data_IF_449413051241
#
_entry.id   IF_449413051241
#
_cell.length_a   1.000
_cell.length_b   1.000
_cell.length_c   1.000
_cell.angle_alpha   90.00
_cell.angle_beta   90.00
_cell.angle_gamma   90.00
#
_symmetry.space_group_name_H-M   'P 1'
#
loop_
_entity.id
_entity.type
_entity.pdbx_description
1 polymer ?
#
# COMPACT_ATOMS: atom_id res chain seq x y z
N UNK A 1 5.94 -31.56 -66.24
CA UNK A 1 6.87 -32.11 -64.56
C UNK A 1 7.08 -30.63 -64.08
N UNK A 2 7.82 -29.44 -64.53
CA UNK A 2 8.51 -28.34 -63.48
C UNK A 2 7.16 -27.79 -62.77
N UNK A 3 6.08 -27.55 -63.22
CA UNK A 3 4.58 -26.46 -62.97
C UNK A 3 4.54 -27.57 -61.50
N UNK A 4 4.50 -28.49 -61.00
CA UNK A 4 3.61 -29.03 -60.01
C UNK A 4 4.81 -29.43 -59.12
N UNK A 5 6.05 -29.26 -59.38
CA UNK A 5 7.26 -29.14 -58.56
C UNK A 5 7.23 -27.65 -57.42
N UNK A 6 7.03 -26.02 -58.25
CA UNK A 6 6.76 -25.35 -58.15
C UNK A 6 5.66 -24.93 -57.06
N UNK A 7 4.89 -25.57 -57.35
CA UNK A 7 3.38 -25.47 -56.54
C UNK A 7 4.27 -26.23 -55.28
N UNK A 8 3.77 -27.15 -55.35
CA UNK A 8 4.62 -28.11 -54.00
C UNK A 8 4.97 -27.63 -53.31
N UNK A 9 6.62 -26.60 -53.68
CA UNK A 9 7.50 -25.99 -52.83
C UNK A 9 6.79 -24.51 -51.87
N UNK A 10 6.06 -23.91 -53.16
CA UNK A 10 5.34 -22.85 -52.49
C UNK A 10 4.24 -23.41 -51.45
N UNK A 11 3.82 -24.36 -51.94
CA UNK A 11 2.47 -24.70 -50.44
C UNK A 11 3.16 -25.24 -49.27
N UNK A 12 4.43 -26.07 -49.87
CA UNK A 12 4.91 -26.56 -48.39
C UNK A 12 5.85 -24.98 -47.65
N UNK A 13 6.36 -24.03 -48.34
CA UNK A 13 6.99 -22.80 -47.80
C UNK A 13 5.83 -22.22 -46.76
N UNK A 14 4.54 -21.89 -47.17
CA UNK A 14 3.25 -21.13 -46.57
C UNK A 14 3.18 -22.12 -45.59
N UNK A 15 2.79 -23.51 -45.92
CA UNK A 15 2.19 -24.38 -44.47
C UNK A 15 3.22 -24.18 -43.15
N UNK A 16 4.48 -24.17 -43.79
CA UNK A 16 6.08 -24.16 -42.43
C UNK A 16 5.86 -22.69 -42.13
N UNK A 17 5.35 -21.19 -42.84
CA UNK A 17 5.48 -20.05 -42.28
C UNK A 17 4.66 -19.98 -41.44
N UNK A 18 3.68 -20.36 -41.62
CA UNK A 18 2.51 -20.22 -40.51
C UNK A 18 2.77 -20.74 -38.84
N UNK A 19 3.06 -21.79 -39.14
CA UNK A 19 3.81 -22.68 -38.06
C UNK A 19 5.02 -21.72 -37.35
N UNK A 20 5.81 -21.25 -38.28
CA UNK A 20 6.89 -20.22 -37.56
C UNK A 20 6.42 -18.99 -37.30
N UNK A 21 4.89 -18.85 -37.27
CA UNK A 21 4.38 -17.17 -37.13
C UNK A 21 3.52 -17.64 -36.06
N UNK A 22 2.95 -18.54 -35.48
CA UNK A 22 2.08 -19.23 -34.70
C UNK A 22 3.10 -19.56 -33.11
N UNK A 23 4.24 -20.09 -33.63
CA UNK A 23 5.21 -20.33 -32.75
C UNK A 23 5.59 -19.22 -31.95
N UNK A 24 6.20 -18.36 -33.07
CA UNK A 24 6.66 -16.78 -32.78
C UNK A 24 5.88 -16.09 -31.49
N UNK A 25 4.57 -16.15 -31.99
CA UNK A 25 3.42 -15.55 -31.18
C UNK A 25 3.09 -15.85 -29.73
N UNK A 26 3.18 -17.42 -29.94
CA UNK A 26 3.00 -18.24 -28.57
C UNK A 26 4.60 -17.10 -27.48
N UNK A 27 5.41 -17.82 -28.62
CA UNK A 27 6.84 -17.68 -27.39
C UNK A 27 6.74 -16.20 -26.88
N UNK A 28 6.17 -15.23 -27.75
CA UNK A 28 6.27 -13.76 -27.78
C UNK A 28 5.06 -13.63 -26.69
N UNK A 29 4.33 -14.03 -26.27
CA UNK A 29 2.84 -14.10 -25.25
C UNK A 29 3.55 -14.62 -23.94
N UNK A 30 4.47 -15.74 -24.33
CA UNK A 30 5.01 -16.58 -23.28
C UNK A 30 5.72 -15.67 -22.26
N UNK A 31 6.35 -14.80 -23.37
CA UNK A 31 7.75 -14.10 -22.40
C UNK A 31 7.65 -12.45 -22.08
N UNK A 32 6.66 -11.81 -22.69
CA UNK A 32 5.34 -10.73 -22.02
C UNK A 32 4.55 -11.57 -21.11
N UNK A 33 4.03 -12.69 -20.75
CA UNK A 33 3.49 -13.32 -19.12
C UNK A 33 4.26 -13.28 -17.92
N UNK A 34 5.61 -14.24 -18.52
CA UNK A 34 6.58 -14.40 -17.20
C UNK A 34 6.96 -12.80 -17.18
N UNK A 35 7.40 -11.97 -18.20
CA UNK A 35 7.86 -10.63 -17.40
C UNK A 35 6.83 -9.76 -16.94
N UNK A 36 5.61 -9.76 -16.81
CA UNK A 36 4.73 -9.28 -16.36
C UNK A 36 4.27 -9.76 -15.39
N UNK A 37 4.89 -11.12 -14.84
CA UNK A 37 4.65 -11.67 -13.38
C UNK A 37 6.13 -11.70 -13.02
N UNK A 38 7.12 -11.28 -13.33
CA UNK A 38 8.56 -11.22 -12.77
C UNK A 38 8.23 -9.02 -12.11
N UNK A 39 7.74 -8.65 -12.87
CA UNK A 39 7.78 -7.19 -12.39
C UNK A 39 6.00 -6.85 -11.98
N UNK A 40 5.21 -7.62 -11.66
CA UNK A 40 4.01 -8.09 -10.55
C UNK A 40 5.11 -8.27 -9.44
N UNK A 41 6.18 -9.60 -9.15
CA UNK A 41 6.43 -10.30 -7.67
C UNK A 41 7.34 -9.19 -7.12
N UNK A 42 7.94 -8.86 -8.21
CA UNK A 42 9.02 -7.47 -8.05
C UNK A 42 8.44 -5.64 -6.97
N UNK A 43 7.32 -5.46 -7.63
CA UNK A 43 6.69 -4.67 -7.21
C UNK A 43 5.27 -5.27 -5.80
N UNK A 44 5.32 -5.84 -5.82
CA UNK A 44 4.46 -7.30 -4.28
C UNK A 44 5.42 -7.03 -3.23
N UNK A 45 6.51 -7.36 -3.57
CA UNK A 45 7.16 -7.39 -2.44
C UNK A 45 7.83 -6.40 -2.16
N UNK A 46 8.16 -5.35 -2.48
CA UNK A 46 8.53 -3.90 -2.60
C UNK A 46 8.64 -3.49 -0.84
N UNK A 47 7.10 -3.06 -0.57
CA UNK A 47 7.23 -2.80 1.18
C UNK A 47 7.66 -3.78 2.03
N UNK A 48 7.71 -4.99 1.98
CA UNK A 48 8.89 -5.95 3.01
C UNK A 48 10.27 -6.31 2.77
N UNK A 49 10.74 -5.44 1.42
CA UNK A 49 12.08 -5.42 1.22
C UNK A 49 12.13 -4.04 1.66
N UNK A 50 11.38 -2.96 2.04
CA UNK A 50 11.79 -1.18 2.50
C UNK A 50 12.21 -1.76 3.80
N UNK A 51 10.87 -2.73 4.53
CA UNK A 51 10.78 -2.79 5.76
C UNK A 51 11.71 -3.45 6.26
N UNK A 52 12.40 -4.40 5.86
CA UNK A 52 13.45 -5.22 6.35
C UNK A 52 15.05 -4.51 6.04
N UNK A 53 14.77 -3.73 4.89
CA UNK A 53 15.99 -2.59 4.76
C UNK A 53 16.47 -1.50 6.29
N UNK A 54 15.19 -0.72 6.29
CA UNK A 54 14.87 0.60 7.19
C UNK A 54 14.81 -0.51 9.07
N UNK A 55 14.17 -1.47 8.89
CA UNK A 55 14.41 -2.29 10.24
C UNK A 55 15.21 -3.39 9.99
N UNK A 56 16.83 -3.18 9.67
CA UNK A 56 17.51 -4.48 9.63
C UNK A 56 17.64 -4.95 10.90
N UNK A 57 17.47 -4.26 12.22
CA UNK A 57 17.94 -5.06 13.59
C UNK A 57 16.95 -6.05 14.32
N UNK A 58 15.66 -5.81 13.22
CA UNK A 58 14.57 -6.28 13.85
C UNK A 58 13.63 -7.57 12.90
N UNK A 59 13.13 -8.45 13.59
CA UNK A 59 12.41 -9.47 12.82
C UNK A 59 11.42 -9.14 11.70
N UNK A 60 11.72 -9.23 10.78
CA UNK A 60 10.49 -8.59 9.77
C UNK A 60 10.51 -9.93 8.79
N UNK A 61 8.62 -10.38 8.63
CA UNK A 61 8.68 -11.60 7.68
C UNK A 61 7.25 -11.46 7.75
N UNK A 62 6.94 -12.12 6.23
CA UNK A 62 5.07 -11.42 5.74
C UNK A 62 4.09 -12.10 7.02
N UNK A 63 4.79 -13.15 8.14
CA UNK A 63 3.40 -13.73 8.68
C UNK A 63 3.47 -12.87 10.03
N UNK A 64 4.09 -11.64 10.32
CA UNK A 64 3.73 -11.39 11.57
C UNK A 64 3.13 -10.95 11.68
N UNK A 65 2.85 -10.70 13.35
CA UNK A 65 1.35 -10.81 13.92
C UNK A 65 1.71 -9.05 14.76
N UNK A 66 2.64 -8.37 14.58
CA UNK A 66 2.96 -6.98 15.39
C UNK A 66 3.91 -6.95 14.16
N UNK A 67 4.03 -5.64 13.88
CA UNK A 67 5.02 -4.68 13.01
C UNK A 67 4.78 -3.33 13.85
N UNK A 68 6.37 -3.43 14.85
CA UNK A 68 6.84 -2.08 15.83
C UNK A 68 7.97 -1.93 14.38
N UNK A 69 7.71 -0.19 14.36
CA UNK A 69 8.72 0.97 13.56
C UNK A 69 9.21 1.74 14.84
N UNK A 70 10.46 1.96 15.62
CA UNK A 70 10.90 2.56 16.43
C UNK A 70 10.89 3.92 15.90
N UNK A 71 10.87 4.72 16.15
CA UNK A 71 10.88 5.86 16.90
C UNK A 71 12.02 6.80 15.61
N UNK A 72 11.96 7.55 14.41
CA UNK A 72 12.59 8.02 13.47
C UNK A 72 13.23 6.85 12.72
N UNK A 73 12.86 5.95 12.52
CA UNK A 73 13.07 4.86 11.38
C UNK A 73 12.28 5.11 10.08
N UNK A 74 12.80 4.09 8.86
CA UNK A 74 12.03 4.33 7.66
C UNK A 74 11.74 5.47 7.31
N UNK A 75 13.36 6.40 7.07
CA UNK A 75 13.40 7.85 6.35
C UNK A 75 13.98 8.09 5.14
N UNK A 76 14.14 6.75 4.34
CA UNK A 76 14.98 6.28 3.27
C UNK A 76 13.79 7.21 2.35
N UNK A 77 14.84 8.11 1.47
CA UNK A 77 14.10 8.49 0.07
C UNK A 77 13.49 7.84 -0.84
N UNK A 78 13.86 6.13 -0.68
CA UNK A 78 13.53 5.18 -1.72
C UNK A 78 11.95 4.83 -1.38
N UNK A 79 11.71 4.87 0.33
CA UNK A 79 10.57 4.24 0.07
C UNK A 79 9.19 5.46 0.33
N UNK A 80 8.61 5.46 -0.49
CA UNK A 80 7.96 6.39 -0.97
C UNK A 80 6.46 5.64 -1.20
N UNK A 81 6.25 4.14 -0.56
CA UNK A 81 4.90 3.57 -0.19
C UNK A 81 4.78 2.31 0.63
N UNK A 82 3.89 2.28 1.23
CA UNK A 82 3.89 2.11 2.55
C UNK A 82 2.29 0.31 2.22
N UNK A 83 2.65 -0.79 1.53
CA UNK A 83 2.01 -1.53 1.43
C UNK A 83 1.31 -3.25 2.52
N UNK A 84 0.65 -2.44 3.05
CA UNK A 84 0.52 -3.80 4.62
C UNK A 84 -0.22 -4.99 3.86
N UNK A 85 -0.78 -5.17 2.75
CA UNK A 85 -1.95 -6.09 2.62
C UNK A 85 -1.21 -7.61 2.07
N UNK A 86 0.07 -7.54 2.13
CA UNK A 86 0.42 -9.33 2.44
C UNK A 86 1.17 -9.61 3.49
N UNK A 87 0.59 -8.62 4.51
CA UNK A 87 1.64 -9.00 5.89
C UNK A 87 -0.18 -9.18 6.95
N UNK A 88 -0.67 -10.74 6.25
CA UNK A 88 -2.33 -11.00 6.35
C UNK A 88 -2.45 -11.18 8.22
N UNK A 89 -1.25 -11.59 8.33
CA UNK A 89 -1.55 -11.94 10.17
C UNK A 89 -1.28 -11.02 11.07
N UNK A 90 -1.09 -9.66 10.47
CA UNK A 90 -1.32 -8.44 11.35
C UNK A 90 -1.84 -8.36 12.36
N UNK A 91 -1.90 -8.07 13.88
CA UNK A 91 -3.14 -7.85 14.77
C UNK A 91 -2.38 -6.72 15.29
N UNK A 92 -1.56 -5.89 15.08
CA UNK A 92 -1.38 -4.79 15.87
C UNK A 92 -0.10 -3.56 15.08
N UNK A 93 -0.38 -2.94 14.53
CA UNK A 93 0.62 -2.07 14.05
C UNK A 93 1.21 -0.81 14.80
N UNK A 94 2.44 -0.84 15.01
CA UNK A 94 3.00 0.39 15.93
C UNK A 94 3.94 0.66 15.41
N UNK A 95 3.77 2.07 15.20
CA UNK A 95 5.08 3.03 14.67
C UNK A 95 4.99 4.03 15.63
N UNK A 96 6.64 4.43 15.94
CA UNK A 96 6.84 5.59 16.77
C UNK A 96 6.92 6.80 16.10
N UNK A 97 7.52 7.55 16.44
CA UNK A 97 7.81 9.25 15.84
C UNK A 97 8.32 9.24 15.07
N UNK A 98 8.20 10.75 14.05
CA UNK A 98 9.01 10.91 13.00
C UNK A 98 9.76 9.67 12.35
N UNK A 99 8.77 8.95 11.56
CA UNK A 99 8.49 7.82 10.99
C UNK A 99 8.38 8.31 9.54
N UNK A 100 8.84 7.22 8.26
CA UNK A 100 8.26 7.51 6.83
C UNK A 100 8.27 8.81 6.62
N UNK A 101 9.14 9.81 6.62
CA UNK A 101 8.45 10.62 6.41
C UNK A 101 8.84 10.90 4.94
N UNK A 102 9.14 10.43 3.73
CA UNK A 102 8.71 10.23 2.47
C UNK A 102 7.64 9.30 1.97
N UNK A 103 7.11 8.61 2.41
CA UNK A 103 6.01 7.73 2.06
C UNK A 103 4.69 8.78 1.83
N UNK A 104 4.61 8.66 0.28
CA UNK A 104 3.31 9.16 0.21
C UNK A 104 2.07 8.86 -0.21
N UNK A 105 2.35 7.47 0.02
CA UNK A 105 0.69 6.34 -0.33
C UNK A 105 1.04 4.82 0.87
N UNK A 106 -0.31 5.42 1.69
CA UNK A 106 0.11 4.11 2.75
C UNK A 106 -1.18 3.37 2.24
N UNK A 107 -1.11 2.30 2.10
CA UNK A 107 -2.51 0.95 2.07
C UNK A 107 -2.57 -0.32 3.41
N UNK A 108 -3.28 0.23 4.18
CA UNK A 108 -3.62 -0.84 5.23
C UNK A 108 -5.08 -1.72 4.70
N UNK A 109 -4.73 -2.71 3.71
CA UNK A 109 -6.26 -3.30 3.46
C UNK A 109 -6.09 -4.73 3.64
N UNK A 110 -7.66 -5.36 3.54
CA UNK A 110 -8.06 -6.48 3.33
C UNK A 110 -7.17 -7.73 5.01
N UNK A 111 -6.74 -6.94 6.22
CA UNK A 111 -6.02 -7.51 7.36
C UNK A 111 -7.08 -7.98 8.43
N UNK A 112 -7.75 -9.30 8.21
CA UNK A 112 -8.99 -9.48 8.77
C UNK A 112 -8.37 -9.90 10.40
N UNK A 113 -7.26 -10.12 10.69
CA UNK A 113 -6.61 -10.07 11.82
C UNK A 113 -6.38 -8.98 12.97
N UNK A 114 -6.12 -7.57 12.30
CA UNK A 114 -5.74 -6.48 12.60
C UNK A 114 -6.78 -6.16 13.23
N UNK A 115 -6.39 -5.97 14.68
CA UNK A 115 -7.04 -5.05 16.12
C UNK A 115 -6.90 -3.45 16.28
N UNK A 116 -5.58 -3.27 16.08
CA UNK A 116 -5.04 -2.10 16.60
C UNK A 116 -3.81 -1.05 15.81
N UNK A 117 -4.23 -0.05 15.48
CA UNK A 117 -2.69 1.07 14.59
C UNK A 117 -2.77 1.94 15.77
N UNK A 118 -1.39 2.16 16.26
CA UNK A 118 -1.18 3.30 17.01
C UNK A 118 0.61 3.88 15.86
N UNK A 119 0.20 5.53 16.29
CA UNK A 119 1.06 6.34 14.83
C UNK A 119 1.64 7.16 15.86
N UNK A 120 2.97 7.15 15.95
CA UNK A 120 3.61 8.59 16.98
C UNK A 120 3.28 9.73 15.75
N UNK A 121 3.53 10.66 16.43
CA UNK A 121 3.66 12.31 16.22
C UNK A 121 4.60 12.46 14.86
N UNK A 122 4.47 13.11 14.03
CA UNK A 122 5.31 13.78 13.25
C UNK A 122 5.93 12.24 11.76
N UNK A 123 4.82 11.36 11.96
CA UNK A 123 5.15 10.34 11.15
C UNK A 123 4.15 10.68 9.87
N UNK A 124 5.01 10.28 8.72
CA UNK A 124 4.35 10.20 6.94
C UNK A 124 3.96 11.47 6.98
N UNK A 125 5.42 12.45 7.40
CA UNK A 125 5.18 14.09 7.42
C UNK A 125 6.43 14.11 6.71
N UNK A 126 6.64 14.90 5.37
CA UNK A 126 7.65 15.12 4.66
C UNK A 126 8.63 16.30 4.86
N UNK A 127 7.60 17.51 5.23
CA UNK A 127 7.86 18.75 5.54
C UNK A 127 6.74 19.74 6.36
N UNK A 128 6.97 20.43 7.28
CA UNK A 128 6.52 21.19 7.74
C UNK A 128 5.86 22.40 6.84
N UNK A 129 6.51 22.57 5.96
CA UNK A 129 6.83 23.88 5.30
C UNK A 129 5.85 23.53 3.70
N UNK A 130 5.42 22.24 3.49
CA UNK A 130 5.18 21.90 2.12
C UNK A 130 3.05 21.50 2.19
N UNK A 131 2.70 23.17 2.41
CA UNK A 131 1.34 23.09 2.67
C UNK A 131 0.56 21.93 1.20
N UNK A 132 0.28 20.87 1.88
CA UNK A 132 -0.70 20.20 0.90
C UNK A 132 -0.01 19.69 -0.73
N UNK A 133 1.26 20.08 -1.40
CA UNK A 133 1.11 20.05 -2.56
C UNK A 133 1.55 18.46 -3.25
N UNK A 134 1.50 17.65 -2.42
CA UNK A 134 1.83 16.27 -2.80
C UNK A 134 0.55 15.43 -2.56
N UNK A 135 0.41 14.87 -3.85
CA UNK A 135 -0.92 14.14 -3.79
C UNK A 135 -0.70 12.79 -3.11
N UNK A 136 -0.48 12.87 -1.80
CA UNK A 136 -0.28 11.98 -0.66
C UNK A 136 -1.69 11.34 -0.42
N UNK A 137 -1.60 10.11 -0.17
CA UNK A 137 -3.25 9.10 0.03
C UNK A 137 -2.66 8.05 1.43
N UNK A 138 -4.01 8.27 2.14
CA UNK A 138 -3.86 7.00 3.01
C UNK A 138 -5.23 6.38 3.04
N UNK A 139 -5.04 4.88 2.83
CA UNK A 139 -6.13 4.14 2.67
C UNK A 139 -6.24 3.21 4.00
N UNK A 140 -7.29 2.81 4.71
CA UNK A 140 -7.42 1.81 5.56
C UNK A 140 -8.43 1.15 5.62
N UNK A 141 -9.18 -0.09 5.00
CA UNK A 141 -10.09 -0.46 4.11
C UNK A 141 -10.06 -1.95 4.90
N UNK A 142 -11.21 -2.96 4.70
CA UNK A 142 -11.71 -3.72 4.74
C UNK A 142 -10.52 -4.60 5.76
N UNK A 143 -11.10 -3.97 7.03
CA UNK A 143 -10.35 -4.53 8.13
C UNK A 143 -11.30 -4.82 9.21
N UNK A 144 -12.22 -5.78 9.24
CA UNK A 144 -13.36 -6.14 9.94
C UNK A 144 -13.16 -6.05 11.30
N UNK A 145 -11.62 -6.85 12.17
CA UNK A 145 -11.82 -6.79 13.50
C UNK A 145 -11.05 -5.55 14.24
N UNK A 146 -10.81 -4.79 13.20
CA UNK A 146 -10.34 -3.16 14.19
C UNK A 146 -11.16 -2.52 14.87
N UNK A 147 -9.83 -2.47 16.35
CA UNK A 147 -10.71 -2.12 16.87
C UNK A 147 -10.86 -0.06 17.29
N UNK A 148 -9.43 -0.67 17.12
CA UNK A 148 -8.59 1.12 17.61
C UNK A 148 -7.50 1.07 16.68
N UNK A 149 -8.03 2.63 15.74
CA UNK A 149 -6.72 3.71 15.60
C UNK A 149 -6.18 5.22 15.88
N UNK A 150 -5.06 5.34 16.11
CA UNK A 150 -4.57 6.47 17.03
C UNK A 150 -3.58 7.07 16.29
N UNK A 151 -3.35 8.01 16.03
CA UNK A 151 -2.26 9.11 15.10
C UNK A 151 -2.09 9.89 16.20
N UNK A 152 -0.56 10.44 16.39
CA UNK A 152 -0.02 11.18 17.00
C UNK A 152 -0.20 12.90 16.53
N UNK A 153 -0.13 14.00 17.27
CA UNK A 153 -0.28 14.97 16.14
C UNK A 153 0.59 15.28 15.08
N UNK A 154 0.16 15.92 14.28
CA UNK A 154 1.20 16.37 13.23
C UNK A 154 1.47 15.23 11.60
N UNK A 155 0.87 14.58 12.42
CA UNK A 155 1.00 12.95 11.38
C UNK A 155 0.25 12.83 10.26
N UNK A 156 0.56 12.83 9.05
CA UNK A 156 0.12 12.59 7.68
C UNK A 156 -0.05 14.85 7.56
N UNK A 157 0.24 14.90 7.82
CA UNK A 157 -0.32 16.66 8.07
C UNK A 157 -0.38 17.23 6.62
N UNK A 158 0.44 16.79 5.70
CA UNK A 158 0.61 17.27 4.15
C UNK A 158 0.17 15.68 3.25
N UNK A 159 -0.66 14.90 3.84
CA UNK A 159 -1.69 14.29 2.89
C UNK A 159 -3.29 14.90 2.88
N UNK A 160 -3.37 14.46 1.07
CA UNK A 160 -4.15 15.00 0.56
C UNK A 160 -5.67 14.22 0.50
N UNK A 161 -5.40 13.09 0.71
CA UNK A 161 -6.70 12.20 0.76
C UNK A 161 -6.32 11.15 1.77
N UNK A 162 -7.47 11.24 3.08
CA UNK A 162 -7.86 10.06 3.51
C UNK A 162 -9.31 9.01 4.24
N UNK A 163 -8.91 8.00 3.18
CA UNK A 163 -9.83 7.23 3.18
C UNK A 163 -9.97 5.72 3.99
N UNK A 164 -11.35 5.97 5.37
CA UNK A 164 -12.09 4.65 6.13
C UNK A 164 -12.77 4.08 5.62
N UNK A 165 -12.91 2.77 5.40
CA UNK A 165 -13.99 2.51 4.83
C UNK A 165 -13.85 0.84 5.52
N UNK A 166 -14.98 0.05 5.32
CA UNK A 166 -15.43 -1.50 5.54
C UNK A 166 -14.48 -1.85 6.57
N UNK A 167 -14.64 -1.12 7.67
CA UNK A 167 -14.27 -1.70 9.26
C UNK A 167 -14.81 -1.42 9.75
N UNK A 168 -15.80 -2.21 10.50
CA UNK A 168 -17.19 -2.40 11.34
C UNK A 168 -17.13 -2.45 12.47
N UNK A 169 -15.94 -2.87 13.21
CA UNK A 169 -15.51 -3.32 14.31
C UNK A 169 -14.82 -1.91 14.59
N UNK A 170 -14.24 -1.01 14.23
CA UNK A 170 -13.91 0.21 14.48
C UNK A 170 -14.55 1.15 15.92
N UNK A 171 -14.12 1.23 16.90
CA UNK A 171 -14.81 1.65 18.01
C UNK A 171 -14.46 3.32 18.36
N UNK A 172 -13.03 3.65 17.89
CA UNK A 172 -12.42 4.57 18.60
C UNK A 172 -11.70 5.41 17.33
N UNK A 173 -11.20 6.11 16.92
CA UNK A 173 -10.12 6.98 16.28
C UNK A 173 -9.73 8.33 16.82
N UNK A 174 -8.31 8.51 17.13
CA UNK A 174 -7.91 9.46 17.63
C UNK A 174 -7.24 9.90 16.57
N UNK A 175 -6.92 11.36 16.30
CA UNK A 175 -6.25 12.08 15.60
C UNK A 175 -5.44 13.09 16.28
N UNK A 176 -4.42 13.42 16.86
CA UNK A 176 -3.32 14.30 17.47
C UNK A 176 -3.87 14.26 19.08
N UNK A 177 -3.84 15.40 19.43
CA UNK A 177 -3.59 15.48 21.33
C UNK A 177 -4.61 16.80 20.84
N UNK A 178 -5.67 16.30 22.18
CA UNK A 178 -6.84 17.20 22.26
C UNK A 178 -6.45 18.90 23.07
N UNK A 179 -5.50 18.52 23.28
CA UNK A 179 -4.57 19.76 24.56
C UNK A 179 -3.72 20.48 23.82
N UNK A 180 -2.66 20.22 22.54
CA UNK A 180 -2.22 20.64 21.32
C UNK A 180 -2.73 21.28 20.35
N UNK A 181 -2.80 22.40 19.49
CA UNK A 181 -2.27 22.75 18.32
C UNK A 181 -2.25 20.89 17.25
N UNK A 182 -3.27 20.09 16.72
CA UNK A 182 -2.84 18.83 15.82
C UNK A 182 -3.13 19.06 14.60
N UNK A 183 -2.71 19.15 13.84
CA UNK A 183 -2.62 19.19 12.22
C UNK A 183 -2.62 17.85 11.55
N UNK A 184 -3.09 16.45 12.12
CA UNK A 184 -3.02 15.66 11.54
C UNK A 184 -4.15 15.50 10.22
N UNK A 185 -3.62 14.74 9.37
CA UNK A 185 -4.32 15.20 7.97
C UNK A 185 -5.03 16.61 7.71
N UNK A 186 -4.68 17.59 7.87
CA UNK A 186 -4.72 18.91 8.01
C UNK A 186 -5.58 19.28 6.60
N UNK A 187 -4.75 18.95 5.80
CA UNK A 187 -5.04 19.07 3.89
C UNK A 187 -5.97 18.18 3.86
N UNK A 188 -6.68 16.98 3.85
CA UNK A 188 -6.97 15.74 3.77
C UNK A 188 -8.45 16.21 3.36
N UNK A 189 -8.92 15.79 2.18
CA UNK A 189 -10.65 14.96 1.99
C UNK A 189 -10.12 13.79 2.88
N UNK A 190 -11.52 13.98 3.81
CA UNK A 190 -11.90 12.73 4.86
C UNK A 190 -13.13 11.88 4.18
N UNK A 191 -12.50 10.94 4.05
CA UNK A 191 -14.04 10.38 3.32
C UNK A 191 -13.67 9.01 4.52
N UNK A 192 -15.09 8.54 5.17
CA UNK A 192 -15.61 7.90 6.27
C UNK A 192 -17.04 7.02 5.44
N UNK A 193 -16.68 5.43 5.04
CA UNK A 193 -17.43 4.72 4.18
C UNK A 193 -18.32 3.33 5.93
N UNK A 194 -19.44 3.18 5.70
CA UNK A 194 -19.49 2.01 6.53
C UNK A 194 -19.84 2.00 7.94
N UNK A 195 -20.78 3.34 8.25
CA UNK A 195 -21.23 3.30 9.53
C UNK A 195 -20.53 3.94 10.28
N UNK A 196 -19.23 4.80 10.32
CA UNK A 196 -18.83 5.72 11.10
C UNK A 196 -19.21 6.68 11.30
N UNK A 197 -19.65 7.31 12.75
CA UNK A 197 -19.98 8.42 12.78
C UNK A 197 -19.12 9.80 13.84
N UNK A 198 -18.70 10.42 13.27
CA UNK A 198 -17.42 11.33 14.03
C UNK A 198 -18.57 12.37 14.41
N UNK A 199 -17.85 12.62 15.90
CA UNK A 199 -18.77 13.97 16.80
C UNK A 199 -17.48 14.80 16.61
N UNK A 200 -18.18 16.18 15.78
CA UNK A 200 -16.87 16.84 15.41
C UNK A 200 -16.06 17.57 16.63
N UNK A 201 -16.55 17.93 17.63
CA UNK A 201 -15.95 18.76 18.93
C UNK A 201 -15.34 17.25 19.88
N UNK A 202 -15.26 15.91 19.94
CA UNK A 202 -14.72 15.38 20.63
C UNK A 202 -13.67 14.04 20.10
N UNK A 203 -13.50 14.54 18.55
CA UNK A 203 -12.29 13.86 17.68
C UNK A 203 -12.52 12.22 17.91
N UNK A 204 -14.29 11.68 18.29
CA UNK A 204 -14.57 10.38 18.66
C UNK A 204 -15.21 9.98 17.12
N UNK A 205 -15.16 9.19 16.45
CA UNK A 205 -15.92 8.34 15.29
C UNK A 205 -16.89 7.37 16.34
N UNK A 206 -17.81 7.00 15.91
CA UNK A 206 -18.75 6.27 16.18
C UNK A 206 -19.24 5.21 15.06
N UNK A 207 -19.19 3.95 15.41
CA UNK A 207 -19.90 2.74 14.46
C UNK A 207 -21.17 3.02 14.96
N UNK A 208 -21.89 3.01 13.73
CA UNK A 208 -23.37 2.77 13.68
C UNK A 208 -23.77 1.55 14.16
#
# INVERSE_FOLDING_TARGET
>A
MTRDREYRRQHFCYKNAKWFIIGGVLAFIHFVTVAGLIVYHYYDHQTYRSLKKCLYDMPVYEAMPYLVVPSGRCNDEDITVLDLKHFTNLRNITIGSECFMYVTKVLIEGLDDLVGIQIGKNSFTHAIDTFGLTSSSFYLRDCPNLDTFEIGPFSFSDYTTCIISNVPSLKKIIMGDILVDSCSFFYASLELKGGLYCIPDDQICLPF
#
